data_IF_052208883515
#
_entry.id   IF_052208883515
#
_cell.length_a   1.000
_cell.length_b   1.000
_cell.length_c   1.000
_cell.angle_alpha   90.00
_cell.angle_beta   90.00
_cell.angle_gamma   90.00
#
_symmetry.space_group_name_H-M   'P 1'
#
loop_
_entity.id
_entity.type
_entity.pdbx_description
1 polymer ?
#
# COMPACT_ATOMS: atom_id res chain seq x y z
N UNK A 1 -76.26 -12.62 2.54
CA UNK A 1 -75.22 -13.15 1.62
C UNK A 1 -74.10 -12.34 1.45
N UNK A 2 -74.67 -10.95 0.71
CA UNK A 2 -73.26 -10.20 0.30
C UNK A 2 -72.21 -9.55 1.09
N UNK A 3 -72.88 -9.41 2.47
CA UNK A 3 -72.10 -8.90 3.64
C UNK A 3 -71.03 -9.99 4.07
N UNK A 4 -71.20 -11.29 4.12
CA UNK A 4 -70.09 -11.62 4.31
C UNK A 4 -69.08 -12.11 3.23
N UNK A 5 -69.49 -11.96 1.84
CA UNK A 5 -68.35 -12.48 1.01
C UNK A 5 -67.95 -10.73 0.65
N UNK A 6 -68.43 -10.18 1.52
CA UNK A 6 -67.74 -8.60 1.38
C UNK A 6 -66.77 -8.63 2.73
N UNK A 7 -67.12 -9.32 3.64
CA UNK A 7 -66.02 -9.26 5.32
C UNK A 7 -65.10 -10.31 4.43
N UNK A 8 -65.34 -11.51 3.91
CA UNK A 8 -64.46 -12.41 3.91
C UNK A 8 -63.45 -12.18 2.78
N UNK A 9 -63.45 -11.37 1.91
CA UNK A 9 -62.84 -10.62 0.80
C UNK A 9 -61.64 -9.91 1.39
N UNK A 10 -62.53 -9.07 2.20
CA UNK A 10 -61.45 -7.61 3.48
C UNK A 10 -60.74 -8.44 3.67
N UNK A 11 -60.86 -9.54 4.79
CA UNK A 11 -59.69 -10.63 5.07
C UNK A 11 -58.76 -11.19 4.48
N UNK A 12 -59.10 -11.75 3.76
CA UNK A 12 -57.87 -12.31 2.31
C UNK A 12 -57.27 -11.63 2.13
N UNK A 13 -57.87 -10.08 1.63
CA UNK A 13 -57.17 -9.30 1.12
C UNK A 13 -55.82 -8.48 2.34
N UNK A 14 -56.35 -8.72 3.47
CA UNK A 14 -55.72 -7.82 4.99
C UNK A 14 -54.29 -8.92 4.72
N UNK A 15 -54.40 -10.14 4.75
CA UNK A 15 -53.64 -11.37 5.06
C UNK A 15 -52.37 -11.32 3.74
N UNK A 16 -53.11 -11.41 2.52
CA UNK A 16 -52.37 -10.99 1.60
C UNK A 16 -51.23 -9.70 1.33
N UNK A 17 -51.81 -9.06 1.90
CA UNK A 17 -50.71 -7.11 2.10
C UNK A 17 -49.99 -7.42 3.22
N UNK A 18 -50.17 -8.08 4.22
CA UNK A 18 -49.46 -8.35 5.41
C UNK A 18 -48.35 -9.30 5.06
N UNK A 19 -48.56 -10.43 4.01
CA UNK A 19 -47.46 -11.41 3.64
C UNK A 19 -46.37 -10.78 2.83
N UNK A 20 -47.21 -9.92 2.04
CA UNK A 20 -46.61 -9.41 0.66
C UNK A 20 -45.66 -8.16 1.46
N UNK A 21 -45.83 -7.25 2.62
CA UNK A 21 -45.78 -6.18 3.50
C UNK A 21 -44.35 -7.28 3.97
N UNK A 22 -44.60 -8.30 4.80
CA UNK A 22 -43.32 -9.16 5.29
C UNK A 22 -42.11 -9.46 4.28
N UNK A 23 -42.66 -10.28 3.18
CA UNK A 23 -41.59 -10.48 1.93
C UNK A 23 -40.83 -9.34 1.14
N UNK A 24 -41.68 -8.20 1.39
CA UNK A 24 -40.95 -7.08 1.23
C UNK A 24 -39.75 -6.61 2.34
N UNK A 25 -40.42 -6.68 3.35
CA UNK A 25 -39.50 -6.44 4.67
C UNK A 25 -37.89 -7.13 4.48
N UNK A 26 -38.03 -8.55 4.44
CA UNK A 26 -37.32 -9.41 4.55
C UNK A 26 -36.05 -8.85 3.15
N UNK A 27 -36.79 -8.97 2.02
CA UNK A 27 -36.03 -8.58 0.95
C UNK A 27 -35.43 -7.35 0.74
N UNK A 28 -35.84 -6.36 1.26
CA UNK A 28 -34.99 -5.23 1.52
C UNK A 28 -34.02 -5.35 2.54
N UNK A 29 -34.35 -5.66 3.51
CA UNK A 29 -33.23 -5.87 4.33
C UNK A 29 -31.70 -6.52 4.03
N UNK A 30 -32.33 -7.61 3.30
CA UNK A 30 -31.00 -8.35 2.71
C UNK A 30 -30.63 -7.51 1.47
N UNK A 31 -31.16 -7.34 0.59
CA UNK A 31 -30.60 -5.84 -0.26
C UNK A 31 -29.83 -5.12 0.24
N UNK A 32 -30.25 -4.14 0.71
CA UNK A 32 -29.38 -3.23 1.91
C UNK A 32 -28.31 -4.04 2.29
N UNK A 33 -28.31 -5.05 3.12
CA UNK A 33 -26.80 -5.76 3.60
C UNK A 33 -26.32 -5.77 2.27
N UNK A 34 -26.66 -6.64 0.93
CA UNK A 34 -25.57 -7.03 0.09
C UNK A 34 -25.18 -5.71 -0.66
N UNK A 35 -26.13 -4.23 -0.59
CA UNK A 35 -25.62 -3.29 -1.45
C UNK A 35 -24.44 -2.40 -0.78
N UNK A 36 -24.89 -2.66 0.68
CA UNK A 36 -23.59 -2.21 1.77
C UNK A 36 -22.45 -3.02 1.61
N UNK A 37 -22.25 -3.84 1.83
CA UNK A 37 -21.50 -4.81 1.64
C UNK A 37 -20.43 -4.75 0.42
N UNK A 38 -21.21 -4.57 -0.58
CA UNK A 38 -20.33 -4.20 -1.83
C UNK A 38 -20.27 -2.49 -1.72
N UNK A 39 -21.00 -1.65 -1.09
CA UNK A 39 -20.34 -0.54 -1.11
C UNK A 39 -18.82 -0.15 -0.09
N UNK A 40 -19.22 -0.93 0.60
CA UNK A 40 -17.81 -1.35 1.93
C UNK A 40 -16.41 -1.46 0.95
N UNK A 41 -16.74 -2.78 0.33
CA UNK A 41 -16.01 -3.14 -0.30
C UNK A 41 -15.36 -2.45 -2.19
N UNK A 42 -16.33 -1.79 -2.41
CA UNK A 42 -15.90 -0.73 -3.87
C UNK A 42 -15.15 0.65 -3.19
N UNK A 43 -15.19 0.96 -1.79
CA UNK A 43 -14.61 2.08 -0.94
C UNK A 43 -13.61 1.63 -0.41
N UNK A 44 -13.37 0.46 -0.05
CA UNK A 44 -11.77 -0.63 -0.10
C UNK A 44 -10.90 -0.58 -1.31
N UNK A 45 -11.20 -0.89 -2.00
CA UNK A 45 -11.30 -1.08 -3.64
C UNK A 45 -10.30 0.52 -4.03
N UNK A 46 -11.22 1.37 -3.92
CA UNK A 46 -11.02 2.44 -4.72
C UNK A 46 -9.70 3.36 -3.38
N UNK A 47 -9.62 3.35 -2.15
CA UNK A 47 -8.50 3.63 -1.48
C UNK A 47 -7.31 3.17 -1.60
N UNK A 48 -7.55 1.26 -1.75
CA UNK A 48 -6.14 0.45 -2.55
C UNK A 48 -5.55 1.24 -3.58
N UNK A 49 -6.26 1.59 -5.21
CA UNK A 49 -6.07 1.96 -6.19
C UNK A 49 -5.37 3.44 -5.75
N UNK A 50 -6.24 4.40 -4.88
CA UNK A 50 -5.31 5.74 -4.76
C UNK A 50 -3.99 5.49 -3.78
N UNK A 51 -3.88 4.42 -3.08
CA UNK A 51 -2.44 4.58 -2.36
C UNK A 51 -1.62 3.85 -3.31
N UNK A 52 -2.08 2.78 -4.19
CA UNK A 52 -1.23 2.13 -5.77
C UNK A 52 -0.49 3.32 -6.28
N UNK A 53 -1.35 4.09 -6.96
CA UNK A 53 -1.06 5.31 -7.67
C UNK A 53 -0.34 6.73 -7.06
N UNK A 54 -0.09 6.59 -5.49
CA UNK A 54 0.38 7.47 -5.34
C UNK A 54 1.71 6.69 -4.94
N UNK A 55 2.12 5.42 -4.90
CA UNK A 55 2.95 4.80 -4.60
C UNK A 55 4.11 4.55 -5.98
N UNK A 56 3.08 4.12 -6.45
CA UNK A 56 3.80 4.57 -8.14
C UNK A 56 4.13 6.10 -8.57
N UNK A 57 4.06 7.05 -8.06
CA UNK A 57 4.52 8.31 -8.44
C UNK A 57 5.64 8.68 -7.18
N UNK A 58 5.68 7.87 -6.17
CA UNK A 58 6.41 8.50 -5.26
C UNK A 58 7.60 7.79 -5.23
N UNK A 59 7.65 6.43 -5.14
CA UNK A 59 8.82 5.33 -5.00
C UNK A 59 9.67 5.64 -6.44
N UNK A 60 9.80 5.70 -7.68
CA UNK A 60 11.03 6.25 -8.14
C UNK A 60 11.65 7.13 -7.97
N UNK A 61 11.32 7.95 -7.64
CA UNK A 61 11.86 9.12 -6.26
C UNK A 61 13.03 8.60 -5.91
N UNK A 62 12.67 7.94 -5.00
CA UNK A 62 14.22 6.90 -3.88
C UNK A 62 14.81 5.73 -4.48
N UNK A 63 14.27 5.34 -5.69
CA UNK A 63 15.17 4.53 -6.20
C UNK A 63 16.17 5.20 -7.11
N UNK A 64 15.97 6.24 -7.87
CA UNK A 64 16.35 7.42 -8.44
C UNK A 64 17.74 8.00 -7.49
N UNK A 65 17.34 8.38 -6.45
CA UNK A 65 18.63 8.70 -5.15
C UNK A 65 19.04 7.43 -4.57
N UNK A 66 18.78 6.49 -4.74
CA UNK A 66 19.47 5.09 -4.45
C UNK A 66 20.10 4.35 -5.81
N UNK A 67 20.39 5.29 -6.77
CA UNK A 67 20.75 4.54 -8.08
C UNK A 67 22.34 4.45 -8.35
N UNK A 68 23.20 5.46 -7.57
CA UNK A 68 24.50 5.60 -7.00
C UNK A 68 24.97 4.51 -6.62
N UNK A 69 24.19 3.56 -5.43
CA UNK A 69 24.64 2.46 -4.41
C UNK A 69 24.73 1.48 -5.34
N UNK A 70 24.57 1.49 -6.85
CA UNK A 70 24.68 0.24 -7.28
C UNK A 70 26.45 0.08 -7.51
N UNK A 71 26.47 -2.03 -7.64
CA UNK A 71 27.80 -2.56 -7.51
C UNK A 71 28.50 -1.70 -8.38
N UNK A 72 28.11 -1.85 -9.36
CA UNK A 72 28.72 -1.64 -11.01
C UNK A 72 29.09 -0.06 -10.72
N UNK A 73 28.34 1.14 -10.20
CA UNK A 73 28.33 2.80 -10.00
C UNK A 73 29.76 2.67 -8.91
N UNK A 74 29.47 2.18 -8.02
CA UNK A 74 30.37 1.96 -6.68
C UNK A 74 31.87 1.47 -7.01
N UNK A 75 32.10 0.38 -7.82
CA UNK A 75 33.26 -0.06 -8.49
C UNK A 75 34.01 1.20 -9.20
N UNK A 76 32.99 1.47 -10.80
CA UNK A 76 33.34 2.45 -11.28
C UNK A 76 34.05 4.23 -10.66
N UNK A 77 33.37 4.61 -9.81
CA UNK A 77 33.34 6.07 -9.05
C UNK A 77 34.31 5.69 -7.31
N UNK A 78 35.37 4.68 -7.42
CA UNK A 78 35.70 4.55 -6.32
C UNK A 78 36.31 5.88 -5.16
N UNK A 79 36.76 6.64 -6.87
CA UNK A 79 37.66 8.33 -5.91
C UNK A 79 36.69 8.81 -5.28
N UNK A 80 35.43 8.51 -5.67
CA UNK A 80 34.15 9.41 -5.29
C UNK A 80 32.96 9.04 -4.26
N UNK A 81 33.56 8.28 -3.59
CA UNK A 81 33.25 7.20 -2.42
C UNK A 81 33.39 7.75 -0.87
N UNK A 82 33.18 9.41 -0.88
CA UNK A 82 33.90 10.21 0.39
C UNK A 82 32.29 10.39 1.33
N UNK A 83 32.75 10.17 2.72
CA UNK A 83 32.00 10.22 3.48
C UNK A 83 30.94 11.68 3.59
N UNK A 84 30.78 12.49 2.57
CA UNK A 84 30.63 13.56 1.95
C UNK A 84 29.16 12.70 1.04
N UNK A 85 30.04 12.25 0.23
CA UNK A 85 28.87 11.25 -0.88
C UNK A 85 27.52 10.72 -0.29
N UNK A 86 28.17 9.58 0.31
CA UNK A 86 27.20 8.90 1.56
C UNK A 86 25.87 9.87 2.14
N UNK A 87 26.37 10.92 2.78
CA UNK A 87 25.62 11.81 3.40
C UNK A 87 24.92 12.65 2.64
N UNK A 88 25.25 13.40 1.54
CA UNK A 88 23.97 13.80 0.53
C UNK A 88 23.32 12.98 0.23
N UNK A 89 23.28 11.37 -0.15
CA UNK A 89 22.27 10.48 -0.11
C UNK A 89 21.72 10.27 0.22
N UNK A 90 22.11 9.98 1.85
CA UNK A 90 21.14 9.60 3.06
C UNK A 90 20.09 11.11 3.61
N UNK A 91 20.71 12.63 3.33
CA UNK A 91 19.89 13.89 3.21
C UNK A 91 18.96 13.76 2.28
N UNK A 92 19.00 13.41 0.92
CA UNK A 92 17.98 13.46 0.01
C UNK A 92 17.20 12.22 0.14
N UNK A 93 17.56 11.18 0.99
CA UNK A 93 16.42 10.35 1.65
C UNK A 93 15.62 11.17 2.69
N UNK A 94 16.55 11.68 3.03
CA UNK A 94 15.37 12.73 4.37
C UNK A 94 14.49 13.25 3.82
N UNK A 95 15.09 14.05 3.07
CA UNK A 95 13.77 15.33 2.10
C UNK A 95 12.60 14.77 1.72
N UNK A 96 13.27 13.85 0.50
CA UNK A 96 12.39 12.48 -0.11
C UNK A 96 11.24 11.64 0.93
N UNK A 97 11.74 11.46 2.22
CA UNK A 97 10.67 11.42 3.49
C UNK A 97 10.04 12.20 4.10
N UNK A 98 10.34 13.26 4.00
CA UNK A 98 9.81 14.11 4.67
C UNK A 98 8.65 14.79 3.87
N UNK A 99 8.13 14.33 2.93
CA UNK A 99 6.81 14.98 1.88
C UNK A 99 5.99 13.48 2.02
N UNK A 100 5.02 13.37 1.00
CA UNK A 100 4.14 12.38 1.10
C UNK A 100 4.67 11.15 1.60
N UNK A 101 5.53 10.76 0.79
CA UNK A 101 6.00 9.32 0.90
C UNK A 101 6.49 8.73 2.43
N UNK A 102 6.29 9.43 3.47
CA UNK A 102 6.27 8.92 4.89
C UNK A 102 5.25 8.29 4.93
N UNK A 103 3.68 8.78 4.20
CA UNK A 103 2.28 7.99 4.72
C UNK A 103 2.07 6.61 3.97
N UNK A 104 3.23 6.87 3.00
CA UNK A 104 2.83 5.37 1.67
C UNK A 104 3.57 4.04 2.17
N UNK A 105 4.87 4.40 2.72
CA UNK A 105 5.56 3.00 3.63
C UNK A 105 4.96 2.50 4.54
N UNK A 106 4.80 1.25 3.96
CA UNK A 106 4.73 0.01 4.70
C UNK A 106 5.92 -0.32 5.83
N UNK A 107 5.73 -1.02 6.98
CA UNK A 107 6.70 -0.25 7.73
C UNK A 107 7.94 -1.48 7.51
N UNK A 108 8.16 -2.63 6.58
CA UNK A 108 9.29 -3.53 6.19
C UNK A 108 10.06 -2.32 5.34
N UNK A 109 9.40 -1.12 4.85
CA UNK A 109 9.83 -0.13 3.72
C UNK A 109 10.74 0.96 5.14
N UNK A 110 9.58 1.25 5.86
CA UNK A 110 10.51 2.36 6.90
C UNK A 110 11.43 2.02 7.86
N UNK A 111 11.77 0.44 8.01
CA UNK A 111 12.79 -0.11 8.90
C UNK A 111 13.99 -0.37 7.70
N UNK A 112 13.45 -0.66 6.73
CA UNK A 112 14.57 -1.09 5.64
C UNK A 112 15.36 0.58 5.25
N UNK A 113 14.62 1.90 5.44
CA UNK A 113 15.02 2.89 5.10
C UNK A 113 16.19 3.40 6.47
N UNK A 114 15.02 3.04 7.80
CA UNK A 114 16.61 3.48 8.96
C UNK A 114 17.57 2.34 8.55
N UNK A 115 17.18 1.09 8.66
CA UNK A 115 18.30 0.73 8.20
C UNK A 115 20.06 1.26 6.83
N UNK A 116 19.28 1.69 6.02
CA UNK A 116 19.89 1.82 4.85
C UNK A 116 20.23 3.81 4.98
N UNK A 117 19.50 4.38 5.64
CA UNK A 117 20.28 5.70 6.53
C UNK A 117 21.00 5.05 7.54
N UNK A 118 21.08 4.53 8.54
CA UNK A 118 22.49 4.37 9.68
C UNK A 118 23.73 3.94 8.60
N UNK A 119 23.27 3.27 7.70
CA UNK A 119 24.54 2.29 7.50
C UNK A 119 25.65 3.68 5.89
N UNK A 120 24.98 5.01 5.43
CA UNK A 120 24.74 5.39 4.95
C UNK A 120 26.18 6.78 5.95
N UNK A 121 25.71 6.52 7.01
CA UNK A 121 25.76 7.91 7.73
C UNK A 121 27.29 7.30 8.70
N UNK A 122 27.31 5.98 8.71
CA UNK A 122 28.42 5.44 9.13
C UNK A 122 30.12 5.91 8.44
N UNK A 123 30.95 6.51 9.08
CA UNK A 123 32.48 6.76 9.20
C UNK A 123 33.07 5.99 8.01
N UNK A 124 34.29 6.24 7.51
CA UNK A 124 35.00 5.53 7.27
C UNK A 124 36.26 4.97 7.78
N UNK A 125 36.18 3.58 7.80
CA UNK A 125 37.07 3.03 8.81
C UNK A 125 38.91 3.02 8.55
N UNK A 126 39.37 3.60 7.34
CA UNK A 126 40.49 3.93 6.73
C UNK A 126 40.07 5.13 6.82
N UNK A 127 41.72 5.77 6.42
CA UNK A 127 41.96 7.29 6.49
C UNK A 127 40.65 7.84 5.21
N UNK A 128 39.57 7.93 5.61
CA UNK A 128 39.08 8.68 4.64
C UNK A 128 38.21 8.01 3.77
N UNK A 129 38.59 6.72 3.80
CA UNK A 129 38.10 5.16 2.71
C UNK A 129 37.52 4.43 3.75
N UNK A 130 36.40 3.85 2.74
CA UNK A 130 35.11 2.99 3.38
C UNK A 130 35.76 1.82 2.81
N UNK A 131 35.83 0.95 3.67
CA UNK A 131 36.09 -0.24 3.53
C UNK A 131 35.51 -1.16 2.78
N UNK A 132 35.73 -2.70 2.29
CA UNK A 132 34.70 -3.17 1.26
C UNK A 132 33.62 -3.98 2.08
N UNK A 133 33.90 -4.34 3.32
CA UNK A 133 32.60 -4.52 4.32
C UNK A 133 31.77 -3.66 4.39
N UNK A 134 32.01 -2.26 4.36
CA UNK A 134 31.03 -0.90 4.66
C UNK A 134 30.18 -1.23 3.49
N UNK A 135 31.05 -1.24 1.96
CA UNK A 135 30.32 -0.78 1.21
C UNK A 135 29.76 -1.88 0.58
N UNK A 136 30.08 -3.06 1.03
CA UNK A 136 29.07 -4.49 1.03
C UNK A 136 27.87 -3.97 1.47
N UNK A 137 28.00 -3.17 2.92
CA UNK A 137 26.06 -3.35 4.17
C UNK A 137 25.79 -2.36 3.23
N UNK A 138 26.57 -1.09 2.68
CA UNK A 138 25.56 -0.32 1.93
C UNK A 138 24.79 -0.92 0.91
N UNK A 139 25.49 -1.36 0.18
CA UNK A 139 24.97 -2.36 -1.27
C UNK A 139 23.63 -3.03 -0.61
N UNK A 140 23.97 -4.38 0.70
CA UNK A 140 22.65 -4.95 0.74
C UNK A 140 21.30 -4.38 1.53
N UNK A 141 21.98 -3.22 2.07
CA UNK A 141 20.69 -1.84 2.40
C UNK A 141 19.91 -1.32 1.77
N UNK A 142 20.83 -1.06 0.40
CA UNK A 142 19.88 -0.69 -0.53
C UNK A 142 19.83 -1.54 -1.47
N UNK A 143 19.57 -2.72 -1.53
CA UNK A 143 19.27 -3.83 -1.54
C UNK A 143 17.52 -4.64 -1.03
N UNK A 144 18.23 -4.48 0.22
CA UNK A 144 16.54 -4.57 1.09
C UNK A 144 15.52 -3.77 0.80
N UNK A 145 15.69 -2.20 0.94
CA UNK A 145 15.49 -1.14 0.67
C UNK A 145 14.61 -1.06 -0.91
N UNK A 146 15.14 -1.53 -1.63
CA UNK A 146 14.67 -1.62 -3.02
C UNK A 146 13.52 -3.05 -2.93
N UNK A 147 14.08 -3.83 -1.96
CA UNK A 147 13.20 -4.83 -2.25
C UNK A 147 11.53 -4.51 -2.01
N UNK A 148 11.76 -3.70 -0.41
CA UNK A 148 10.72 -3.26 0.25
C UNK A 148 9.77 -2.53 -0.31
N UNK A 149 10.30 -1.60 -1.27
CA UNK A 149 9.29 -0.83 -1.84
C UNK A 149 8.86 -1.28 -3.06
N UNK A 150 9.25 -2.46 -3.90
CA UNK A 150 9.02 -2.88 -4.67
C UNK A 150 7.69 -4.36 -4.25
N UNK A 151 7.68 -4.75 -2.72
CA UNK A 151 7.06 -5.64 -2.44
C UNK A 151 5.31 -4.62 -2.18
N UNK A 152 5.83 -3.48 -1.24
CA UNK A 152 4.80 -2.69 -1.04
C UNK A 152 3.75 -2.26 -2.71
N UNK A 153 4.27 -2.37 -3.41
CA UNK A 153 3.45 -2.67 -5.34
C UNK A 153 2.95 -3.81 -5.29
N UNK A 154 3.49 -4.99 -5.64
CA UNK A 154 3.49 -6.11 -5.81
C UNK A 154 2.24 -6.61 -4.50
N UNK A 155 2.38 -7.02 -3.09
CA UNK A 155 1.06 -6.98 -2.22
C UNK A 155 0.12 -6.43 -2.93
N UNK A 156 -0.48 -5.55 -3.31
CA UNK A 156 -1.14 -4.96 -3.73
C UNK A 156 -2.17 -5.57 -4.83
N UNK A 157 -1.53 -6.08 -5.93
CA UNK A 157 -1.83 -6.90 -7.09
C UNK A 157 -2.32 -8.38 -7.19
N UNK A 158 -1.70 -8.81 -5.70
CA UNK A 158 -1.85 -10.11 -5.17
C UNK A 158 -3.39 -10.27 -5.03
N UNK A 159 -3.73 -9.62 -3.88
CA UNK A 159 -5.08 -8.75 -3.13
C UNK A 159 -6.61 -8.54 -4.42
N UNK A 160 -5.59 -7.65 -5.52
CA UNK A 160 -6.32 -7.51 -6.60
C UNK A 160 -6.83 -9.17 -7.39
N UNK A 161 -6.34 -10.22 -7.32
CA UNK A 161 -5.89 -10.87 -8.67
C UNK A 161 -7.28 -12.13 -7.31
N UNK A 162 -6.74 -12.50 -6.43
CA UNK A 162 -7.41 -13.16 -5.56
C UNK A 162 -9.19 -12.06 -5.63
N UNK A 163 -9.35 -11.48 -5.56
CA UNK A 163 -10.52 -10.86 -5.60
C UNK A 163 -11.18 -10.63 -7.15
N UNK A 164 -10.40 -11.11 -8.26
CA UNK A 164 -11.61 -11.15 -9.45
C UNK A 164 -11.66 -12.51 -9.38
N UNK A 165 -11.90 -13.51 -8.87
CA UNK A 165 -11.75 -15.19 -8.80
C UNK A 165 -12.96 -15.75 -8.15
N UNK A 166 -13.38 -14.78 -6.86
CA UNK A 166 -14.70 -15.14 -6.51
C UNK A 166 -15.69 -14.16 -6.63
#
# INVERSE_FOLDING_TARGET
MELFTGVLSAVIAAIVSLIIALISFVTNKNTLRSEREKFERELQRSMTSKLYDLRLEMYPEAIAITDGLRKSQMAAQQAHLSETYFKDIAKKLDEWHSTKAFLLLSRSAVDTLYTLRRVLREKPEMEGQYSKEQLEKIWKAKGAFRSALRSDIQFLYEEETESRDD
#
